data_IF_317074584502
#
_entry.id   IF_317074584502
#
_cell.length_a   1.000
_cell.length_b   1.000
_cell.length_c   1.000
_cell.angle_alpha   90.00
_cell.angle_beta   90.00
_cell.angle_gamma   90.00
#
_symmetry.space_group_name_H-M   'P 1'
#
loop_
_entity.id
_entity.type
_entity.pdbx_description
1 polymer ?
#
# COMPACT_ATOMS: atom_id res chain seq x y z
N UNK A 1 16.66 16.76 -5.35
CA UNK A 1 16.70 15.48 -5.41
C UNK A 1 14.70 15.60 -5.58
N UNK A 2 13.82 15.49 -4.57
CA UNK A 2 12.49 15.51 -3.88
C UNK A 2 12.14 16.56 -4.88
N UNK A 3 12.44 18.17 -5.32
CA UNK A 3 12.10 19.17 -5.52
C UNK A 3 12.14 19.06 -7.20
N UNK A 4 13.04 18.19 -7.83
CA UNK A 4 13.31 17.67 -9.08
C UNK A 4 11.99 17.04 -9.45
N UNK A 5 11.63 16.16 -8.76
CA UNK A 5 10.22 15.10 -9.15
C UNK A 5 9.28 16.01 -8.52
N UNK A 6 8.71 16.70 -7.85
CA UNK A 6 7.86 17.56 -7.30
C UNK A 6 7.46 18.75 -8.59
N UNK A 7 8.50 19.32 -8.89
CA UNK A 7 7.97 20.00 -10.09
C UNK A 7 7.61 19.98 -11.38
N UNK A 8 7.84 18.16 -11.55
CA UNK A 8 7.52 17.54 -12.57
C UNK A 8 6.03 16.99 -12.50
N UNK A 9 5.80 16.68 -11.14
CA UNK A 9 4.52 16.43 -10.90
C UNK A 9 3.19 17.42 -11.14
N UNK A 10 3.86 18.58 -10.80
CA UNK A 10 2.91 19.67 -11.37
C UNK A 10 2.94 20.41 -12.39
N UNK A 11 3.46 19.74 -13.15
CA UNK A 11 3.32 19.84 -14.89
C UNK A 11 2.47 19.49 -15.86
N UNK A 12 2.03 18.57 -15.21
CA UNK A 12 1.04 17.22 -15.63
C UNK A 12 -0.14 18.06 -16.25
N UNK A 13 -0.63 17.90 -17.81
CA UNK A 13 -1.85 18.86 -18.13
C UNK A 13 -3.11 18.45 -18.11
N UNK A 14 -3.61 17.45 -16.89
CA UNK A 14 -4.94 16.72 -16.40
C UNK A 14 -5.95 17.55 -16.84
N UNK A 15 -5.72 19.17 -16.18
CA UNK A 15 -6.46 20.16 -16.15
C UNK A 15 -6.94 20.91 -17.57
N UNK A 16 -6.03 20.87 -18.76
CA UNK A 16 -5.84 21.09 -19.93
C UNK A 16 -6.90 20.23 -20.46
N UNK A 17 -6.90 18.48 -20.20
CA UNK A 17 -7.39 17.49 -20.58
C UNK A 17 -8.79 17.67 -20.29
N UNK A 18 -9.56 17.92 -19.17
CA UNK A 18 -10.47 18.17 -18.77
C UNK A 18 -11.40 19.02 -19.81
N UNK A 19 -10.59 20.18 -19.57
CA UNK A 19 -11.34 21.63 -20.11
C UNK A 19 -12.07 21.21 -21.97
N UNK A 20 -11.02 19.96 -22.56
CA UNK A 20 -11.02 20.22 -24.07
C UNK A 20 -12.58 19.00 -24.07
N UNK A 21 -12.48 18.11 -23.01
CA UNK A 21 -13.27 16.79 -23.45
C UNK A 21 -14.85 17.50 -22.79
N UNK A 22 -15.09 18.64 -21.71
CA UNK A 22 -15.42 19.39 -21.96
C UNK A 22 -16.43 20.47 -23.12
N UNK A 23 -15.54 20.65 -23.03
CA UNK A 23 -15.87 21.86 -24.42
C UNK A 23 -16.74 20.47 -25.58
N UNK A 24 -15.80 19.16 -26.17
CA UNK A 24 -16.73 18.31 -26.96
C UNK A 24 -17.90 17.78 -26.31
N UNK A 25 -18.24 17.39 -24.81
CA UNK A 25 -19.60 17.70 -24.49
C UNK A 25 -20.43 17.87 -25.01
N UNK A 26 -19.90 19.26 -24.70
CA UNK A 26 -21.06 20.86 -24.95
C UNK A 26 -21.42 20.86 -26.71
N UNK A 27 -20.73 20.53 -27.24
CA UNK A 27 -20.57 20.33 -29.26
C UNK A 27 -21.66 19.34 -29.77
N UNK A 28 -21.54 17.81 -29.02
CA UNK A 28 -22.14 16.85 -29.26
C UNK A 28 -23.70 17.18 -28.88
N UNK A 29 -23.82 17.70 -27.55
CA UNK A 29 -25.36 18.33 -26.94
C UNK A 29 -26.21 18.70 -28.08
N UNK A 30 -25.80 19.77 -28.53
CA UNK A 30 -26.20 20.98 -29.26
C UNK A 30 -26.63 20.34 -30.50
N UNK A 31 -26.20 18.82 -31.60
CA UNK A 31 -26.54 17.70 -32.37
C UNK A 31 -27.87 17.48 -32.64
N UNK A 32 -28.49 17.15 -31.36
CA UNK A 32 -29.90 16.41 -31.29
C UNK A 32 -30.57 17.13 -31.12
N UNK A 33 -30.67 18.60 -31.47
CA UNK A 33 -31.80 19.24 -31.51
C UNK A 33 -32.34 19.99 -33.00
N UNK A 34 -31.91 19.00 -34.20
CA UNK A 34 -32.31 19.82 -35.52
C UNK A 34 -33.78 19.01 -36.10
N UNK A 35 -34.62 20.06 -35.89
CA UNK A 35 -36.06 19.91 -36.34
C UNK A 35 -35.72 19.71 -37.81
N UNK A 36 -36.58 18.71 -38.33
CA UNK A 36 -36.05 18.02 -39.66
C UNK A 36 -36.82 19.21 -40.75
N UNK A 37 -36.71 19.92 -41.54
CA UNK A 37 -36.74 20.78 -42.81
C UNK A 37 -36.27 20.65 -44.31
N UNK A 38 -37.11 20.18 -44.82
CA UNK A 38 -36.76 19.99 -46.27
C UNK A 38 -35.62 20.76 -47.03
N UNK A 39 -34.43 19.85 -46.91
CA UNK A 39 -33.25 20.33 -47.47
C UNK A 39 -32.05 19.53 -47.60
N UNK A 40 -32.46 18.66 -48.62
CA UNK A 40 -31.35 17.45 -48.70
C UNK A 40 -30.13 17.51 -48.66
N UNK A 41 -29.43 18.47 -49.68
CA UNK A 41 -27.93 18.69 -49.87
C UNK A 41 -27.40 19.68 -48.88
N UNK A 42 -27.72 21.02 -48.53
CA UNK A 42 -27.43 21.69 -47.25
C UNK A 42 -26.92 20.29 -45.86
N UNK A 43 -28.07 19.53 -45.42
CA UNK A 43 -27.74 18.90 -44.91
C UNK A 43 -26.61 17.76 -44.77
N UNK A 44 -26.47 17.25 -45.90
CA UNK A 44 -25.47 16.70 -46.18
C UNK A 44 -23.80 17.21 -46.12
N UNK A 45 -24.16 18.37 -46.71
CA UNK A 45 -22.67 19.47 -46.19
C UNK A 45 -22.04 19.69 -45.03
N UNK A 46 -23.13 19.84 -44.10
CA UNK A 46 -23.09 20.34 -42.50
C UNK A 46 -22.77 19.10 -41.62
N UNK A 47 -23.53 17.77 -42.19
CA UNK A 47 -23.03 16.79 -42.15
C UNK A 47 -21.50 16.12 -42.12
N UNK A 48 -20.89 16.59 -43.21
CA UNK A 48 -19.59 16.53 -43.83
C UNK A 48 -18.50 16.91 -43.04
N UNK A 49 -19.25 18.37 -42.96
CA UNK A 49 -17.95 19.60 -41.84
C UNK A 49 -18.20 19.13 -40.80
N UNK A 50 -19.43 18.33 -39.44
CA UNK A 50 -18.94 17.83 -38.39
C UNK A 50 -18.35 16.56 -38.36
N UNK A 51 -18.45 15.51 -39.25
CA UNK A 51 -17.55 14.89 -39.00
C UNK A 51 -16.05 14.77 -39.20
N UNK A 52 -15.37 16.09 -40.16
CA UNK A 52 -14.39 16.53 -40.03
C UNK A 52 -14.00 17.30 -39.21
N UNK A 53 -14.93 17.75 -38.23
CA UNK A 53 -13.68 18.87 -37.11
C UNK A 53 -14.19 17.33 -35.63
N UNK A 54 -15.26 16.32 -35.49
CA UNK A 54 -15.09 15.35 -35.04
C UNK A 54 -13.62 14.65 -35.03
N UNK A 55 -13.48 14.11 -36.44
CA UNK A 55 -12.20 13.78 -36.90
C UNK A 55 -10.75 14.21 -36.57
N UNK A 56 -10.59 15.88 -36.42
CA UNK A 56 -10.08 16.90 -35.86
C UNK A 56 -9.82 16.45 -34.52
N UNK A 57 -10.61 16.57 -33.83
CA UNK A 57 -10.73 17.13 -32.30
C UNK A 57 -10.25 15.46 -31.62
N UNK A 58 -10.78 14.01 -32.32
CA UNK A 58 -10.05 13.10 -31.90
C UNK A 58 -8.83 12.58 -32.27
N UNK A 59 -8.32 13.05 -33.14
CA UNK A 59 -7.01 13.26 -33.59
C UNK A 59 -5.92 13.65 -32.42
N UNK A 60 -6.57 15.37 -31.98
CA UNK A 60 -5.68 15.98 -31.13
C UNK A 60 -6.08 15.61 -29.46
N UNK A 61 -7.42 15.03 -29.39
CA UNK A 61 -6.78 14.17 -28.45
C UNK A 61 -6.27 13.14 -28.02
N UNK A 62 -6.24 12.06 -29.17
CA UNK A 62 -4.68 11.22 -29.28
C UNK A 62 -3.41 11.44 -28.94
N UNK A 63 -2.93 12.50 -29.49
CA UNK A 63 -1.62 13.16 -29.10
C UNK A 63 -1.12 13.96 -27.79
N UNK A 64 -2.87 14.08 -27.31
CA UNK A 64 -2.52 14.89 -25.69
C UNK A 64 -2.33 13.47 -25.17
N UNK A 65 -3.28 12.12 -24.86
CA UNK A 65 -3.17 10.96 -24.04
C UNK A 65 -1.96 10.79 -24.50
N UNK A 66 -1.06 10.45 -25.58
CA UNK A 66 0.47 9.58 -25.81
C UNK A 66 1.60 10.60 -25.16
N UNK A 67 0.90 12.14 -25.52
CA UNK A 67 2.19 13.14 -24.26
C UNK A 67 2.44 12.86 -23.35
N UNK A 68 0.72 12.95 -22.53
CA UNK A 68 0.57 12.83 -21.40
C UNK A 68 1.14 11.04 -20.71
N UNK A 69 0.85 9.95 -21.64
CA UNK A 69 1.70 8.64 -21.47
C UNK A 69 2.94 8.67 -21.74
N UNK A 70 3.50 9.32 -22.25
CA UNK A 70 5.00 9.77 -22.46
C UNK A 70 5.40 10.45 -21.29
N UNK A 71 5.09 11.43 -20.90
CA UNK A 71 5.50 11.75 -19.34
C UNK A 71 4.98 10.99 -18.25
N UNK A 72 4.38 10.03 -17.75
CA UNK A 72 3.70 9.35 -16.98
C UNK A 72 5.42 8.57 -16.66
N UNK A 73 5.47 7.92 -18.25
CA UNK A 73 6.52 6.89 -18.23
C UNK A 73 8.00 7.08 -18.07
N UNK A 74 8.21 8.45 -18.47
CA UNK A 74 9.32 9.04 -18.15
C UNK A 74 9.55 9.38 -16.44
N UNK A 75 8.69 9.59 -15.80
CA UNK A 75 8.17 10.12 -14.07
C UNK A 75 8.84 8.92 -13.98
N UNK A 76 7.85 7.55 -13.93
CA UNK A 76 8.34 6.57 -13.67
C UNK A 76 9.70 5.52 -13.13
N UNK A 77 10.70 5.81 -14.86
CA UNK A 77 11.89 5.42 -15.18
C UNK A 77 13.01 6.26 -14.84
N UNK A 78 12.31 7.28 -14.12
CA UNK A 78 13.53 8.31 -13.33
C UNK A 78 12.99 7.69 -11.99
N UNK A 79 11.64 7.15 -11.22
CA UNK A 79 11.90 7.18 -10.02
C UNK A 79 12.32 5.78 -9.70
N UNK A 80 12.87 4.87 -10.99
CA UNK A 80 13.18 3.35 -11.14
C UNK A 80 14.66 3.62 -10.81
N UNK A 81 14.93 4.62 -11.37
CA UNK A 81 16.83 4.86 -11.61
C UNK A 81 16.88 5.60 -10.04
N UNK A 82 16.10 6.42 -9.45
CA UNK A 82 16.10 6.98 -7.85
C UNK A 82 16.42 5.76 -7.13
N UNK A 83 15.18 4.64 -7.16
CA UNK A 83 15.51 3.28 -6.64
C UNK A 83 16.65 2.70 -6.50
N UNK A 84 17.15 2.66 -7.45
CA UNK A 84 18.68 1.70 -8.05
C UNK A 84 19.76 2.48 -7.43
N UNK A 85 19.57 3.71 -7.32
CA UNK A 85 20.91 4.32 -6.80
C UNK A 85 20.99 4.60 -5.27
N UNK A 86 19.64 4.86 -4.80
CA UNK A 86 19.32 4.88 -2.97
C UNK A 86 19.75 3.41 -2.79
N UNK A 87 18.96 2.13 -3.63
CA UNK A 87 20.14 0.81 -3.07
C UNK A 87 21.41 0.52 -3.45
N UNK A 88 22.24 0.82 -4.64
CA UNK A 88 23.20 1.19 -4.71
C UNK A 88 24.14 1.63 -3.63
N UNK A 89 23.79 2.99 -2.86
CA UNK A 89 24.12 4.07 -1.70
C UNK A 89 24.21 2.65 -0.49
N UNK A 90 22.89 2.59 -0.58
CA UNK A 90 22.60 1.58 0.88
C UNK A 90 23.57 -0.01 1.06
N UNK A 91 23.52 -0.02 -0.16
CA UNK A 91 25.26 -1.41 -0.05
C UNK A 91 26.27 -1.15 0.47
N UNK A 92 26.11 0.18 -0.40
CA UNK A 92 27.70 0.49 0.04
C UNK A 92 27.77 0.82 1.47
N UNK A 93 27.24 1.28 2.14
CA UNK A 93 26.83 2.21 3.41
C UNK A 93 26.97 1.22 4.25
N UNK A 94 26.02 -0.12 3.85
CA UNK A 94 26.47 -1.46 4.58
C UNK A 94 27.57 -2.10 4.74
N UNK A 95 28.47 -1.79 3.17
CA UNK A 95 30.04 -2.72 3.22
C UNK A 95 30.83 -1.69 3.72
N UNK A 96 30.67 -0.46 4.01
CA UNK A 96 32.01 0.36 4.85
C UNK A 96 31.59 0.26 6.18
N UNK A 97 30.38 -0.37 6.64
CA UNK A 97 30.14 -0.31 7.97
C UNK A 97 30.69 -1.75 8.31
N UNK A 98 30.37 -3.05 7.57
CA UNK A 98 31.26 -3.89 7.64
C UNK A 98 32.90 -4.26 7.85
N UNK A 99 33.01 -2.73 6.69
CA UNK A 99 34.90 -3.25 6.82
C UNK A 99 35.61 -2.18 7.48
N UNK A 100 34.60 -1.54 8.19
CA UNK A 100 35.22 -0.47 9.17
C UNK A 100 35.17 -1.69 10.84
N UNK A 101 36.60 -2.58 10.55
CA UNK A 101 37.21 -3.19 11.53
C UNK A 101 38.07 -2.38 12.70
N UNK A 102 37.43 -1.54 13.63
CA UNK A 102 38.59 -0.65 14.22
C UNK A 102 40.21 -0.96 14.46
N UNK A 103 40.63 0.20 13.55
CA UNK A 103 41.67 0.53 13.42
C UNK A 103 42.47 1.49 15.11
N UNK A 104 42.22 0.91 16.42
CA UNK A 104 42.05 1.93 17.23
C UNK A 104 40.89 2.36 17.80
N UNK A 105 40.76 1.80 18.84
CA UNK A 105 39.75 2.25 19.79
C UNK A 105 38.21 2.79 19.74
N UNK A 106 37.54 2.21 18.50
CA UNK A 106 36.19 2.43 18.57
C UNK A 106 35.24 1.56 19.63
N UNK A 107 34.40 2.18 20.11
CA UNK A 107 33.50 1.13 20.91
C UNK A 107 32.48 0.39 19.76
N UNK A 108 32.24 -0.49 20.33
CA UNK A 108 31.89 -1.58 19.63
C UNK A 108 30.13 -1.04 19.57
N UNK A 109 29.69 -0.60 18.43
CA UNK A 109 28.37 -0.42 18.63
C UNK A 109 27.33 -1.82 18.97
N UNK A 110 27.34 -1.91 19.88
CA UNK A 110 27.02 -3.00 20.03
C UNK A 110 25.05 -3.25 18.85
N UNK A 111 25.22 -4.50 18.02
CA UNK A 111 23.81 -4.81 17.67
C UNK A 111 22.71 -5.49 18.96
N UNK A 112 22.39 -4.20 19.33
CA UNK A 112 21.54 -4.31 20.59
C UNK A 112 20.52 -5.65 20.30
N UNK A 113 21.23 -6.68 20.87
CA UNK A 113 20.39 -8.25 20.88
C UNK A 113 18.84 -7.66 21.54
N UNK A 114 17.88 -7.72 20.60
CA UNK A 114 16.44 -7.02 21.18
C UNK A 114 16.31 -8.85 21.75
N UNK A 115 15.57 -8.71 23.21
CA UNK A 115 15.64 -10.26 23.95
C UNK A 115 14.10 -10.71 22.95
N UNK A 116 14.14 -12.19 23.10
CA UNK A 116 12.72 -12.49 22.68
C UNK A 116 11.71 -12.66 23.79
N UNK A 117 10.80 -12.19 23.86
CA UNK A 117 9.72 -12.52 24.15
C UNK A 117 9.19 -13.79 24.50
N UNK A 118 8.92 -14.00 26.04
CA UNK A 118 8.55 -15.14 26.57
C UNK A 118 7.80 -16.13 26.12
N UNK A 119 7.57 -17.42 26.24
CA UNK A 119 6.51 -18.00 25.58
C UNK A 119 5.38 -17.84 26.98
N UNK A 120 4.16 -17.74 26.24
CA UNK A 120 3.31 -18.43 26.84
C UNK A 120 2.41 -19.71 26.90
N UNK A 121 2.24 -20.76 27.87
CA UNK A 121 2.03 -21.52 28.33
C UNK A 121 0.70 -21.86 28.32
N UNK A 122 -0.29 -21.01 28.19
CA UNK A 122 -1.61 -20.84 28.08
C UNK A 122 -2.33 -21.30 30.40
N UNK A 123 -1.51 -20.82 30.99
CA UNK A 123 -2.14 -20.55 32.74
C UNK A 123 -3.48 -19.50 32.04
N UNK A 124 -4.45 -19.99 32.55
CA UNK A 124 -5.83 -19.34 33.03
C UNK A 124 -5.93 -18.18 33.86
N UNK A 125 -4.55 -17.30 33.41
CA UNK A 125 -4.36 -16.10 34.61
C UNK A 125 -4.06 -15.02 33.73
N UNK A 126 -4.87 -13.74 33.80
CA UNK A 126 -5.02 -12.64 32.96
C UNK A 126 -3.98 -11.72 33.22
N UNK A 127 -3.63 -11.78 34.66
CA UNK A 127 -1.13 -11.09 34.60
C UNK A 127 -0.87 -11.99 33.78
N UNK A 128 -0.58 -12.97 33.80
CA UNK A 128 0.04 -14.17 33.22
C UNK A 128 -0.13 -13.89 31.39
N UNK A 129 -1.02 -13.76 30.57
CA UNK A 129 -1.66 -13.50 29.54
C UNK A 129 -1.44 -11.57 29.61
N UNK A 130 -1.61 -10.68 29.89
CA UNK A 130 -1.75 -9.26 29.35
C UNK A 130 0.24 -8.95 29.76
N UNK A 131 0.67 -9.94 30.40
CA UNK A 131 2.26 -9.58 30.34
C UNK A 131 2.76 -10.08 28.88
N UNK A 132 2.36 -10.95 28.64
CA UNK A 132 2.76 -11.70 27.64
C UNK A 132 2.47 -10.85 26.33
N UNK A 133 0.91 -10.17 26.19
CA UNK A 133 0.90 -9.25 25.37
C UNK A 133 1.71 -7.85 25.46
N UNK A 134 1.60 -7.36 26.18
CA UNK A 134 3.03 -6.48 26.54
C UNK A 134 4.08 -6.80 26.16
N UNK A 135 4.84 -7.57 26.75
CA UNK A 135 5.58 -8.25 25.82
C UNK A 135 6.03 -7.95 24.44
N UNK A 136 5.20 -8.60 23.75
CA UNK A 136 4.76 -8.82 22.35
C UNK A 136 4.94 -7.19 21.94
N UNK A 137 4.18 -6.32 22.33
CA UNK A 137 4.07 -4.93 21.85
C UNK A 137 4.85 -3.97 22.03
N UNK A 138 6.36 -4.53 22.77
CA UNK A 138 7.56 -4.06 22.82
C UNK A 138 8.24 -4.41 21.98
N UNK A 139 8.16 -6.09 21.78
CA UNK A 139 8.78 -7.03 20.68
C UNK A 139 8.72 -6.04 19.06
N UNK A 140 7.32 -6.29 18.80
CA UNK A 140 6.83 -5.36 17.57
C UNK A 140 7.53 -3.85 17.64
N UNK A 141 7.25 -3.15 18.11
CA UNK A 141 8.36 -1.88 18.19
C UNK A 141 9.72 -2.08 18.15
N UNK A 142 10.35 -2.53 18.71
CA UNK A 142 11.95 -2.92 18.91
C UNK A 142 11.83 -3.76 17.40
N UNK A 143 11.39 -4.49 16.90
CA UNK A 143 11.63 -4.66 15.79
C UNK A 143 10.89 -4.07 14.04
N UNK A 144 10.10 -2.96 14.48
CA UNK A 144 9.33 -2.38 13.67
C UNK A 144 8.58 -3.51 12.38
N UNK A 145 8.30 -4.55 13.37
CA UNK A 145 7.17 -5.46 12.88
C UNK A 145 5.88 -4.79 12.80
N UNK A 146 5.67 -3.79 11.64
CA UNK A 146 4.40 -3.65 11.21
C UNK A 146 3.12 -4.24 10.66
N UNK A 147 3.28 -4.99 10.07
CA UNK A 147 2.06 -6.20 9.55
C UNK A 147 1.40 -6.91 10.29
N UNK A 148 -0.07 -6.53 10.14
CA UNK A 148 -0.36 -7.39 10.89
C UNK A 148 -0.49 -9.07 11.08
N UNK A 149 -0.33 -9.38 9.51
CA UNK A 149 -0.36 -10.97 9.64
C UNK A 149 1.20 -11.41 10.27
N UNK A 150 1.76 -10.39 10.28
CA UNK A 150 3.56 -10.83 10.69
C UNK A 150 3.25 -10.96 12.48
N UNK A 151 2.42 -9.79 13.20
CA UNK A 151 2.39 -9.91 14.53
C UNK A 151 1.65 -11.41 14.83
N UNK A 152 0.56 -11.41 14.33
CA UNK A 152 -0.16 -12.47 14.39
C UNK A 152 0.69 -13.76 14.60
N UNK A 153 1.71 -14.14 13.54
CA UNK A 153 2.40 -14.98 13.39
C UNK A 153 3.32 -15.35 14.23
N UNK A 154 4.43 -13.99 14.52
CA UNK A 154 5.14 -13.94 15.64
C UNK A 154 4.61 -14.36 17.06
N UNK A 155 3.27 -13.68 17.43
CA UNK A 155 2.65 -13.87 18.70
C UNK A 155 2.49 -15.34 18.76
N UNK A 156 1.72 -16.00 17.54
CA UNK A 156 1.47 -17.12 17.91
C UNK A 156 2.99 -18.68 17.67
N UNK A 157 3.39 -18.24 16.89
CA UNK A 157 4.59 -18.53 16.80
C UNK A 157 5.38 -18.76 18.62
N UNK A 158 5.18 -17.88 19.61
CA UNK A 158 5.96 -17.45 20.83
C UNK A 158 4.54 -18.21 21.83
N UNK A 159 3.41 -19.13 21.14
CA UNK A 159 2.51 -19.76 22.27
C UNK A 159 3.21 -21.02 23.00
N UNK A 160 3.37 -21.75 23.81
CA UNK A 160 3.68 -23.22 24.31
C UNK A 160 2.90 -23.86 24.58
N UNK A 161 2.69 -24.90 25.29
CA UNK A 161 1.57 -26.05 25.80
C UNK A 161 0.41 -26.25 24.71
N UNK A 162 -0.52 -25.59 26.25
CA UNK A 162 -1.74 -25.80 26.05
C UNK A 162 -2.54 -24.38 24.94
N UNK A 163 -1.48 -23.34 25.31
CA UNK A 163 -1.70 -22.15 24.32
C UNK A 163 -1.61 -22.36 22.78
N UNK A 164 -0.70 -23.02 22.80
CA UNK A 164 0.15 -23.84 21.41
C UNK A 164 -1.15 -24.80 20.57
N UNK A 165 -1.27 -25.27 21.49
CA UNK A 165 -2.49 -26.63 21.02
C UNK A 165 -4.12 -26.00 21.09
N UNK A 166 -4.13 -25.06 21.67
CA UNK A 166 -5.57 -23.87 21.53
C UNK A 166 -4.80 -23.34 20.12
N UNK A 167 -4.00 -22.79 19.94
CA UNK A 167 -3.94 -22.08 18.59
C UNK A 167 -3.78 -22.97 17.01
N UNK A 168 -3.53 -24.33 17.64
CA UNK A 168 -3.57 -25.16 16.40
C UNK A 168 -4.96 -25.52 15.90
N UNK A 169 -6.03 -25.79 17.23
CA UNK A 169 -7.69 -25.97 16.98
C UNK A 169 -7.83 -24.50 16.05
N UNK A 170 -7.55 -23.48 16.45
CA UNK A 170 -7.95 -22.46 15.83
C UNK A 170 -7.52 -21.84 14.41
N UNK A 171 -6.16 -22.83 14.13
CA UNK A 171 -5.54 -22.79 12.61
C UNK A 171 -6.37 -23.24 11.87
N UNK A 172 -6.94 -24.47 12.17
CA UNK A 172 -8.04 -25.83 11.38
C UNK A 172 -9.07 -25.19 11.30
N UNK A 173 -9.59 -24.02 12.24
CA UNK A 173 -10.88 -23.72 12.26
C UNK A 173 -10.65 -22.67 10.98
N UNK A 174 -10.24 -21.43 11.07
CA UNK A 174 -9.49 -20.81 9.47
C UNK A 174 -9.64 -21.60 8.24
N UNK A 175 -8.66 -22.43 8.59
CA UNK A 175 -8.43 -23.42 7.06
C UNK A 175 -9.74 -23.37 6.31
N UNK A 176 -10.73 -23.87 6.92
CA UNK A 176 -12.16 -24.44 6.83
C UNK A 176 -13.27 -23.10 6.85
N UNK A 177 -12.91 -21.93 7.19
CA UNK A 177 -13.51 -21.16 7.08
C UNK A 177 -14.38 -20.50 8.16
N UNK A 178 -13.98 -21.19 9.20
CA UNK A 178 -15.05 -21.08 10.16
C UNK A 178 -14.78 -19.85 11.29
N UNK A 179 -13.20 -19.65 10.86
CA UNK A 179 -12.84 -18.16 12.07
C UNK A 179 -11.92 -17.57 11.10
N UNK A 180 -11.66 -16.06 11.64
CA UNK A 180 -11.01 -15.40 10.96
C UNK A 180 -10.28 -14.81 12.14
N UNK A 181 -8.29 -14.86 12.04
CA UNK A 181 -7.86 -14.60 13.43
C UNK A 181 -6.48 -14.04 12.53
N UNK A 182 -6.78 -12.63 12.03
CA UNK A 182 -5.85 -11.88 10.67
C UNK A 182 -5.20 -10.87 11.24
N UNK A 183 -5.87 -10.36 12.38
CA UNK A 183 -4.99 -8.80 13.30
C UNK A 183 -4.52 -9.50 14.97
N UNK A 184 -3.76 -8.68 14.99
CA UNK A 184 -3.10 -8.55 16.48
C UNK A 184 -4.50 -8.39 17.71
N UNK A 185 -5.34 -7.13 17.41
CA UNK A 185 -6.54 -6.79 17.89
C UNK A 185 -7.84 -8.18 18.03
N UNK A 186 -7.94 -8.95 17.39
CA UNK A 186 -8.09 -10.07 17.01
C UNK A 186 -7.87 -11.14 18.10
N UNK A 187 -6.73 -11.81 17.55
CA UNK A 187 -5.83 -12.69 18.40
C UNK A 187 -5.99 -12.37 19.99
N UNK A 188 -5.77 -11.01 20.13
CA UNK A 188 -5.85 -10.66 21.79
C UNK A 188 -7.08 -10.71 22.05
N UNK A 189 -8.00 -10.83 21.66
CA UNK A 189 -9.67 -10.93 22.08
C UNK A 189 -9.95 -12.14 22.22
N UNK A 190 -8.93 -13.47 21.08
CA UNK A 190 -9.44 -14.86 21.18
C UNK A 190 -8.11 -15.18 22.98
N UNK A 191 -7.76 -14.77 22.48
CA UNK A 191 -6.70 -15.31 23.84
C UNK A 191 -7.31 -14.85 25.46
N UNK A 192 -7.95 -13.70 25.16
CA UNK A 192 -8.23 -13.17 26.68
C UNK A 192 -9.77 -14.06 27.19
N UNK A 193 -10.71 -14.38 25.79
CA UNK A 193 -11.40 -15.44 25.51
C UNK A 193 -11.07 -16.74 26.33
N UNK A 194 -10.41 -17.05 25.54
CA UNK A 194 -9.89 -18.24 26.50
C UNK A 194 -9.50 -18.53 27.41
N UNK A 195 -8.29 -17.58 27.61
CA UNK A 195 -7.67 -18.10 28.83
C UNK A 195 -7.61 -16.94 30.12
N UNK A 196 -8.68 -15.61 29.80
CA UNK A 196 -9.08 -15.48 31.57
C UNK A 196 -10.01 -16.73 32.09
N UNK A 197 -9.68 -16.21 33.41
CA UNK A 197 -10.22 -17.20 34.48
C UNK A 197 -12.29 -16.60 34.42
N UNK A 198 -12.61 -17.13 34.20
CA UNK A 198 -14.19 -17.23 34.40
C UNK A 198 -15.16 -16.06 35.56
N UNK A 199 -14.05 -15.96 36.12
CA UNK A 199 -14.54 -15.01 37.33
C UNK A 199 -14.11 -13.52 37.29
N UNK A 200 -13.34 -13.05 36.22
CA UNK A 200 -12.76 -11.40 36.23
C UNK A 200 -14.10 -10.88 35.47
N UNK A 201 -15.01 -10.26 36.64
CA UNK A 201 -15.97 -9.09 35.60
C UNK A 201 -15.23 -8.06 35.23
N UNK A 202 -15.02 -7.33 34.01
CA UNK A 202 -14.60 -6.01 33.32
C UNK A 202 -15.22 -5.50 33.02
#
# INVERSE_FOLDING_TARGET
>A
MIDAVAGRVEGLPIQELLAIVDTLKGTVGRTGSHERGDSSTGSVAHIEEHVQELHSSQKTLLEMINGMSEDFRATIDVIRNEIVDVNARLSLTIRAMANQAPAGGAIPVSRVKIPEPKPFCGARDAKALENYIFDLEQYFRATNTVTEEAKVMLATMHLSEDAKLWWRSRFVDMQEGRCTIDTWDALKRELRSQFFPENVEI
#
